data_IF_485904733216
#
_entry.id   IF_485904733216
#
_cell.length_a   1.000
_cell.length_b   1.000
_cell.length_c   1.000
_cell.angle_alpha   90.00
_cell.angle_beta   90.00
_cell.angle_gamma   90.00
#
_symmetry.space_group_name_H-M   'P 1'
#
loop_
_entity.id
_entity.type
_entity.pdbx_description
1 polymer ?
#
# COMPACT_ATOMS: atom_id res chain seq x y z
N UNK A 1 2.19 -56.92 18.89
CA UNK A 1 1.92 -55.12 20.42
C UNK A 1 1.85 -54.13 18.76
N UNK A 2 0.65 -53.47 18.76
CA UNK A 2 0.49 -52.29 17.81
C UNK A 2 -0.44 -51.95 17.80
N UNK A 3 -0.23 -50.34 18.73
CA UNK A 3 -1.54 -49.34 18.91
C UNK A 3 -1.52 -48.67 17.31
N UNK A 4 -2.74 -49.05 17.09
CA UNK A 4 -3.23 -47.86 16.28
C UNK A 4 -3.87 -46.89 16.74
N UNK A 5 -3.01 -45.61 17.22
CA UNK A 5 -3.70 -44.49 17.47
C UNK A 5 -4.63 -43.22 16.38
N UNK A 6 -5.71 -43.60 16.91
CA UNK A 6 -7.09 -42.97 15.94
C UNK A 6 -6.95 -41.50 16.77
N UNK A 7 -6.63 -40.89 15.49
CA UNK A 7 -6.65 -39.35 15.97
C UNK A 7 -8.03 -38.91 15.81
N UNK A 8 -8.51 -38.77 17.23
CA UNK A 8 -10.22 -37.77 16.69
C UNK A 8 -9.56 -36.14 16.49
N UNK A 9 -9.66 -35.61 14.98
CA UNK A 9 -10.44 -34.36 15.05
C UNK A 9 -11.37 -33.54 15.35
N UNK A 10 -11.25 -33.09 16.43
CA UNK A 10 -12.28 -32.32 17.29
C UNK A 10 -12.68 -31.44 16.20
N UNK A 11 -13.64 -31.02 15.48
CA UNK A 11 -14.61 -29.92 14.94
C UNK A 11 -14.80 -28.82 16.20
N UNK A 12 -14.03 -27.85 16.53
CA UNK A 12 -14.35 -26.83 17.46
C UNK A 12 -15.37 -26.30 16.65
N UNK A 13 -17.00 -26.36 16.91
CA UNK A 13 -17.78 -25.11 16.33
C UNK A 13 -17.60 -23.25 16.67
N UNK A 14 -17.22 -23.01 15.76
CA UNK A 14 -16.84 -22.00 15.96
C UNK A 14 -17.50 -20.38 15.02
N UNK A 15 -18.38 -21.11 13.84
CA UNK A 15 -19.46 -20.73 13.66
C UNK A 15 -20.09 -19.65 13.46
N UNK A 16 -20.70 -19.93 14.83
CA UNK A 16 -21.87 -18.95 15.14
C UNK A 16 -21.63 -17.13 15.76
N UNK A 17 -20.54 -17.34 16.29
CA UNK A 17 -19.61 -15.89 17.12
C UNK A 17 -18.73 -15.62 15.72
N UNK A 18 -18.46 -16.08 15.05
CA UNK A 18 -17.57 -15.43 13.39
C UNK A 18 -18.75 -14.70 12.66
N UNK A 19 -20.03 -15.07 12.25
CA UNK A 19 -20.84 -14.75 11.30
C UNK A 19 -21.85 -13.80 12.10
N UNK A 20 -21.88 -13.63 13.32
CA UNK A 20 -22.33 -12.36 14.75
C UNK A 20 -21.42 -11.14 14.00
N UNK A 21 -20.06 -11.51 14.40
CA UNK A 21 -19.39 -10.43 14.39
C UNK A 21 -19.24 -10.07 12.77
N UNK A 22 -19.00 -10.95 11.73
CA UNK A 22 -18.81 -10.57 9.69
C UNK A 22 -20.38 -9.55 10.33
N UNK A 23 -21.38 -9.73 10.72
CA UNK A 23 -22.77 -9.00 9.96
C UNK A 23 -22.43 -7.83 11.07
N UNK A 24 -22.24 -7.98 12.37
CA UNK A 24 -21.79 -6.63 12.81
C UNK A 24 -20.49 -5.24 12.28
N UNK A 25 -19.67 -5.86 11.86
CA UNK A 25 -18.87 -5.06 10.69
C UNK A 25 -19.15 -4.55 9.62
N UNK A 26 -20.26 -5.61 9.04
CA UNK A 26 -20.88 -4.83 7.74
C UNK A 26 -22.09 -4.00 8.18
N UNK A 27 -22.65 -3.75 9.00
CA UNK A 27 -23.76 -2.72 9.48
C UNK A 27 -22.50 -1.72 10.08
N UNK A 28 -21.60 -1.40 10.29
CA UNK A 28 -20.75 -0.54 10.61
C UNK A 28 -19.95 0.18 9.49
N UNK A 29 -20.13 -0.73 8.52
CA UNK A 29 -19.11 -0.26 7.27
C UNK A 29 -20.13 0.65 6.26
N UNK A 30 -21.52 0.15 6.40
CA UNK A 30 -22.57 0.63 6.07
C UNK A 30 -22.75 1.90 6.75
N UNK A 31 -22.88 2.03 7.66
CA UNK A 31 -22.71 3.56 8.45
C UNK A 31 -22.04 4.61 8.28
N UNK A 32 -20.21 3.83 8.04
CA UNK A 32 -19.27 4.75 7.62
C UNK A 32 -19.58 5.41 6.31
N UNK A 33 -20.20 4.23 5.38
CA UNK A 33 -19.91 4.53 4.02
C UNK A 33 -21.20 5.39 3.54
N UNK A 34 -22.35 5.32 4.58
CA UNK A 34 -23.06 6.95 4.50
C UNK A 34 -23.04 7.98 5.04
N UNK A 35 -21.67 7.91 6.09
CA UNK A 35 -21.68 9.17 6.88
C UNK A 35 -20.41 10.06 5.76
N UNK A 36 -19.51 9.18 5.63
CA UNK A 36 -18.54 9.95 4.43
C UNK A 36 -18.86 10.22 3.21
N UNK A 37 -20.34 9.68 2.70
CA UNK A 37 -20.89 10.04 1.24
C UNK A 37 -21.62 11.17 1.17
N UNK A 38 -22.24 11.45 2.60
CA UNK A 38 -23.57 13.07 2.99
C UNK A 38 -22.32 13.93 2.12
N UNK A 39 -22.84 15.20 2.03
CA UNK A 39 -22.22 16.27 1.29
C UNK A 39 -21.42 17.08 2.26
N UNK A 40 -20.30 18.00 2.04
CA UNK A 40 -19.52 18.44 3.09
C UNK A 40 -20.45 19.25 4.22
N UNK A 41 -20.37 18.99 5.07
CA UNK A 41 -21.10 20.03 5.97
C UNK A 41 -20.73 20.88 5.80
N UNK A 42 -21.29 22.41 6.48
CA UNK A 42 -21.59 23.53 7.00
C UNK A 42 -20.02 23.92 7.34
N UNK A 43 -19.23 25.18 6.68
CA UNK A 43 -18.02 25.57 7.13
C UNK A 43 -18.31 25.74 8.76
N UNK A 44 -17.36 25.36 9.75
CA UNK A 44 -17.01 25.46 10.97
C UNK A 44 -17.97 24.18 11.63
N UNK A 45 -18.34 22.82 11.24
CA UNK A 45 -18.56 21.68 11.59
C UNK A 45 -17.66 20.41 11.24
N UNK A 46 -16.55 21.06 10.30
CA UNK A 46 -16.05 19.47 9.84
C UNK A 46 -15.03 19.32 11.14
N UNK A 47 -14.54 19.96 12.13
CA UNK A 47 -14.05 19.76 12.82
C UNK A 47 -14.93 18.34 13.73
N UNK A 48 -16.58 18.56 14.15
CA UNK A 48 -17.35 17.36 14.77
C UNK A 48 -17.23 15.98 13.83
N UNK A 49 -18.08 16.62 12.28
CA UNK A 49 -18.02 15.67 11.50
C UNK A 49 -16.51 14.68 10.85
N UNK A 50 -15.65 15.04 11.29
CA UNK A 50 -14.01 14.60 11.76
C UNK A 50 -13.90 13.49 12.52
N UNK A 51 -14.43 13.86 14.00
CA UNK A 51 -14.18 13.44 14.71
C UNK A 51 -15.29 12.07 15.31
N UNK A 52 -16.58 12.59 14.50
CA UNK A 52 -17.44 11.26 14.65
C UNK A 52 -17.32 10.03 13.05
N UNK A 53 -16.41 10.57 12.54
CA UNK A 53 -16.00 9.52 11.31
C UNK A 53 -14.70 9.03 11.66
N UNK A 54 -14.03 9.37 12.72
CA UNK A 54 -12.50 8.64 13.42
C UNK A 54 -13.41 7.66 14.46
N UNK A 55 -14.22 8.31 14.92
CA UNK A 55 -14.91 7.67 16.46
C UNK A 55 -15.70 6.50 15.61
N UNK A 56 -16.25 6.50 14.30
CA UNK A 56 -17.01 5.09 13.48
C UNK A 56 -15.62 4.12 13.06
N UNK A 57 -14.60 4.41 12.38
CA UNK A 57 -13.31 3.74 12.00
C UNK A 57 -12.61 3.50 12.99
N UNK A 58 -12.05 3.79 14.17
CA UNK A 58 -11.86 3.29 15.44
C UNK A 58 -12.59 2.23 15.87
N UNK A 59 -14.31 2.27 16.22
CA UNK A 59 -14.65 1.73 16.68
C UNK A 59 -14.47 0.28 15.80
N UNK A 60 -14.43 0.35 14.32
CA UNK A 60 -14.42 -0.51 13.22
C UNK A 60 -12.65 -1.47 14.08
N UNK A 61 -11.83 -0.80 14.12
CA UNK A 61 -10.52 -0.92 13.80
C UNK A 61 -10.26 -1.94 15.15
N UNK A 62 -10.89 -1.36 16.02
CA UNK A 62 -11.44 -2.09 17.08
C UNK A 62 -11.61 -3.74 17.33
N UNK A 63 -12.58 -3.94 16.46
CA UNK A 63 -13.31 -5.29 15.95
C UNK A 63 -12.32 -5.99 15.05
N UNK A 64 -11.61 -5.40 14.69
CA UNK A 64 -10.57 -5.77 13.19
C UNK A 64 -9.05 -6.55 14.12
N UNK A 65 -8.00 -7.18 13.53
CA UNK A 65 -7.10 -8.01 13.80
C UNK A 65 -5.90 -6.69 13.37
N UNK A 66 -5.72 -5.39 13.15
CA UNK A 66 -4.76 -4.90 12.54
C UNK A 66 -4.26 -5.50 11.21
N UNK A 67 -3.16 -5.13 10.60
CA UNK A 67 -2.53 -5.39 9.18
C UNK A 67 -2.95 -7.10 8.94
N UNK A 68 -3.34 -7.19 7.81
CA UNK A 68 -4.09 -9.10 7.52
C UNK A 68 -2.92 -9.99 7.25
N UNK A 69 -2.13 -9.29 6.80
CA UNK A 69 -0.54 -10.09 6.47
C UNK A 69 0.58 -9.20 7.34
N UNK A 70 1.31 -10.04 8.37
CA UNK A 70 2.67 -9.72 8.89
C UNK A 70 3.61 -10.63 8.61
N UNK A 71 4.55 -10.10 8.21
CA UNK A 71 5.77 -10.70 7.84
C UNK A 71 7.13 -11.34 9.44
N UNK A 72 7.19 -12.49 9.31
CA UNK A 72 7.83 -12.46 10.56
C UNK A 72 9.73 -11.81 10.10
N UNK A 73 10.43 -11.62 11.79
CA UNK A 73 11.48 -11.02 11.53
C UNK A 73 10.87 -9.40 11.38
N UNK A 74 12.37 -8.35 11.68
CA UNK A 74 12.35 -6.99 11.12
C UNK A 74 12.63 -6.68 9.90
N UNK A 75 12.06 -5.38 9.71
CA UNK A 75 12.29 -5.08 8.30
C UNK A 75 13.74 -5.14 7.57
N UNK A 76 15.03 -4.36 8.38
CA UNK A 76 16.45 -5.14 8.06
C UNK A 76 16.19 -5.98 7.54
N UNK A 77 16.03 -7.87 8.62
CA UNK A 77 15.95 -8.92 7.70
C UNK A 77 15.64 -9.51 6.32
N UNK A 78 15.12 -8.38 5.57
CA UNK A 78 14.56 -8.67 4.04
C UNK A 78 15.15 -7.66 2.90
N UNK A 79 16.31 -6.62 3.28
CA UNK A 79 17.03 -6.06 2.53
C UNK A 79 17.81 -6.73 1.62
N UNK A 80 18.60 -7.70 1.91
CA UNK A 80 19.48 -9.05 1.56
C UNK A 80 18.58 -9.91 0.64
N UNK A 81 17.76 -10.06 0.53
CA UNK A 81 16.33 -10.44 -0.33
C UNK A 81 16.24 -9.14 -1.28
N UNK A 82 15.94 -8.09 -1.34
CA UNK A 82 15.41 -7.30 -2.14
C UNK A 82 16.86 -6.82 -2.87
N UNK A 83 17.84 -6.79 -2.04
CA UNK A 83 18.64 -6.55 -3.21
C UNK A 83 19.69 -7.57 -3.80
N UNK A 84 19.44 -8.83 -3.79
CA UNK A 84 19.28 -10.11 -4.80
C UNK A 84 18.03 -9.54 -5.35
N UNK A 85 17.47 -10.04 -5.37
CA UNK A 85 16.29 -10.24 -6.63
C UNK A 85 16.08 -9.00 -7.44
N UNK A 86 16.77 -7.84 -6.81
CA UNK A 86 17.17 -6.68 -7.49
C UNK A 86 18.66 -6.87 -8.38
N UNK A 87 19.50 -7.84 -8.25
CA UNK A 87 20.32 -7.81 -8.94
C UNK A 87 20.08 -8.71 -9.94
N UNK A 88 18.73 -9.77 -9.71
CA UNK A 88 18.59 -10.96 -10.70
C UNK A 88 17.93 -10.26 -11.72
N UNK A 89 16.95 -9.03 -10.87
CA UNK A 89 16.29 -8.44 -12.07
C UNK A 89 16.73 -7.42 -13.25
N UNK A 90 18.09 -7.18 -12.94
CA UNK A 90 19.21 -6.09 -13.67
C UNK A 90 18.91 -4.91 -13.24
N UNK A 91 18.46 -4.56 -12.06
CA UNK A 91 18.70 -3.87 -11.30
C UNK A 91 20.48 -2.68 -10.69
N UNK A 92 20.54 -1.58 -10.68
CA UNK A 92 22.06 -1.19 -9.75
C UNK A 92 21.75 -1.96 -8.24
N UNK A 93 22.43 -2.27 -7.81
CA UNK A 93 22.43 -3.17 -6.67
C UNK A 93 24.29 -3.11 -6.32
N UNK A 94 24.99 -1.77 -6.53
CA UNK A 94 26.73 -1.98 -5.89
C UNK A 94 27.07 -0.27 -5.97
N UNK A 95 27.55 0.02 -4.96
CA UNK A 95 28.01 1.36 -4.98
C UNK A 95 27.11 2.07 -3.71
N UNK A 96 26.04 1.77 -3.28
CA UNK A 96 25.41 1.52 -2.06
C UNK A 96 24.81 0.70 -1.19
N UNK A 97 24.23 1.06 0.01
CA UNK A 97 23.87 0.10 0.99
C UNK A 97 22.33 0.66 1.73
N UNK A 98 21.62 -0.04 2.35
CA UNK A 98 20.46 0.77 3.08
C UNK A 98 20.56 0.72 4.24
N UNK A 99 20.75 1.50 5.07
CA UNK A 99 20.96 2.04 6.17
C UNK A 99 20.08 3.14 7.40
N UNK A 100 19.93 3.31 8.25
CA UNK A 100 18.95 3.45 8.93
C UNK A 100 19.96 5.00 9.53
N UNK A 101 19.06 6.04 9.23
CA UNK A 101 19.19 7.39 10.10
C UNK A 101 18.11 7.84 10.59
N UNK A 102 18.88 8.87 11.70
CA UNK A 102 17.96 9.14 13.00
C UNK A 102 17.02 9.93 12.01
N UNK A 103 16.94 10.70 11.53
CA UNK A 103 15.81 11.98 11.42
C UNK A 103 14.82 11.57 9.87
N UNK A 104 15.50 10.47 9.89
CA UNK A 104 14.92 10.09 8.13
C UNK A 104 13.97 8.76 7.82
N UNK A 105 15.07 7.82 8.88
CA UNK A 105 14.77 6.35 8.89
C UNK A 105 15.47 5.70 7.77
N UNK A 106 15.11 4.77 7.19
CA UNK A 106 16.04 3.72 6.34
C UNK A 106 16.02 4.82 4.75
N UNK A 107 17.75 4.91 4.32
CA UNK A 107 17.39 5.13 3.23
C UNK A 107 18.76 4.61 2.46
N UNK A 108 19.24 5.09 1.21
CA UNK A 108 20.76 4.93 0.68
C UNK A 108 21.88 5.66 0.85
N UNK A 109 22.66 4.68 1.27
CA UNK A 109 23.88 5.10 1.81
C UNK A 109 25.34 4.92 0.82
N UNK A 110 26.11 6.01 -0.15
CA UNK A 110 26.78 5.87 -0.93
C UNK A 110 28.13 4.89 -0.15
N UNK A 111 28.54 3.50 -0.55
CA UNK A 111 29.60 2.83 -0.16
C UNK A 111 31.12 3.17 -1.47
N UNK A 112 30.90 4.09 -2.10
CA UNK A 112 32.06 5.07 -2.76
C UNK A 112 31.57 6.16 -3.10
N UNK A 113 32.46 6.80 -3.93
CA UNK A 113 32.30 7.99 -3.71
C UNK A 113 31.55 8.24 -5.64
N UNK A 114 30.40 8.92 -5.37
CA UNK A 114 29.59 8.87 -6.54
C UNK A 114 29.51 10.28 -7.29
N UNK A 115 29.46 10.60 -8.32
CA UNK A 115 29.97 12.08 -8.88
C UNK A 115 28.77 12.59 -9.35
N UNK A 116 28.25 14.24 -8.96
CA UNK A 116 27.27 14.44 -9.31
C UNK A 116 27.15 14.25 -10.77
N UNK A 117 26.05 14.20 -11.61
CA UNK A 117 25.50 13.70 -12.77
C UNK A 117 25.84 12.23 -13.28
N UNK A 118 26.60 11.29 -12.15
CA UNK A 118 27.09 10.02 -12.20
C UNK A 118 25.38 9.12 -12.88
N UNK A 119 25.12 8.16 -13.42
CA UNK A 119 24.03 7.10 -13.25
C UNK A 119 24.87 6.14 -12.64
N UNK A 120 24.52 6.06 -11.46
CA UNK A 120 24.49 5.38 -10.13
C UNK A 120 23.40 4.18 -9.89
N UNK A 121 22.41 4.38 -10.48
CA UNK A 121 20.96 3.69 -9.85
C UNK A 121 20.23 4.07 -11.45
N UNK A 122 19.52 2.48 -12.02
CA UNK A 122 18.53 2.07 -12.79
C UNK A 122 17.75 0.85 -12.38
N UNK A 123 16.48 0.84 -12.36
CA UNK A 123 15.58 0.02 -11.93
C UNK A 123 14.91 -0.19 -13.36
N UNK A 124 14.89 -2.00 -13.57
CA UNK A 124 14.16 -2.11 -14.89
C UNK A 124 12.50 -2.34 -14.84
N UNK A 125 11.90 -1.85 -15.35
CA UNK A 125 10.39 -1.76 -15.80
C UNK A 125 9.82 -3.04 -14.89
N UNK A 126 10.19 -4.21 -15.15
CA UNK A 126 9.85 -5.60 -14.56
C UNK A 126 9.32 -5.50 -13.41
N UNK A 127 10.53 -5.03 -12.14
CA UNK A 127 10.33 -4.70 -11.01
C UNK A 127 9.69 -3.74 -10.56
N UNK A 128 8.85 -2.72 -10.95
CA UNK A 128 7.90 -1.83 -10.85
C UNK A 128 6.26 -2.59 -10.88
N UNK A 129 5.83 -2.00 -10.16
CA UNK A 129 4.70 -2.20 -9.80
C UNK A 129 3.52 -1.09 -10.20
N UNK A 130 2.71 -1.77 -11.68
CA UNK A 130 2.11 -0.01 -12.40
C UNK A 130 0.70 -0.32 -12.02
N UNK A 131 -0.04 0.66 -12.37
CA UNK A 131 -1.41 0.35 -13.11
C UNK A 131 -1.86 -0.94 -14.18
N UNK A 132 -0.31 -1.22 -14.91
CA UNK A 132 -0.42 -2.20 -15.88
C UNK A 132 -0.81 -3.32 -15.28
N UNK A 133 0.55 -4.04 -14.41
CA UNK A 133 0.61 -4.92 -13.62
C UNK A 133 -0.33 -5.34 -13.22
N UNK A 134 -1.20 -4.22 -12.39
CA UNK A 134 -2.54 -4.31 -11.41
C UNK A 134 -3.23 -5.01 -12.68
N UNK A 135 -3.59 -4.62 -13.34
CA UNK A 135 -4.69 -4.88 -14.32
C UNK A 135 -4.57 -6.34 -15.03
N UNK A 136 -2.96 -6.64 -14.90
CA UNK A 136 -2.60 -8.66 -15.35
C UNK A 136 -2.59 -9.68 -14.29
N UNK A 137 -3.01 -8.52 -12.85
CA UNK A 137 -3.03 -9.62 -12.08
C UNK A 137 -4.11 -10.07 -11.19
N UNK A 138 -4.38 -10.98 -10.29
CA UNK A 138 -6.03 -11.44 -10.05
C UNK A 138 -6.80 -9.93 -9.48
N UNK A 139 -6.35 -9.17 -9.41
CA UNK A 139 -6.76 -7.71 -8.97
C UNK A 139 -7.84 -7.37 -10.42
N UNK A 140 -7.39 -7.20 -12.02
CA UNK A 140 -8.00 -7.59 -13.25
C UNK A 140 -9.55 -8.09 -13.77
N UNK A 141 -9.98 -8.86 -12.72
CA UNK A 141 -11.51 -8.97 -12.70
C UNK A 141 -12.43 -8.07 -12.26
N UNK A 142 -11.91 -7.19 -11.08
CA UNK A 142 -12.64 -6.15 -10.44
C UNK A 142 -12.50 -5.09 -11.33
N UNK A 143 -11.17 -4.82 -11.89
CA UNK A 143 -10.97 -3.69 -12.17
C UNK A 143 -11.53 -3.52 -13.64
N UNK A 144 -12.28 -4.21 -13.89
CA UNK A 144 -12.60 -4.71 -15.51
C UNK A 144 -14.38 -3.62 -15.13
N UNK A 145 -14.30 -3.85 -13.75
CA UNK A 145 -15.88 -3.64 -13.76
C UNK A 145 -16.26 -2.03 -12.53
N UNK A 146 -15.30 -1.94 -11.97
CA UNK A 146 -15.42 -1.16 -10.68
C UNK A 146 -14.71 0.30 -11.22
N UNK A 147 -15.58 1.40 -11.51
CA UNK A 147 -15.32 2.34 -12.07
C UNK A 147 -14.42 3.28 -10.64
N UNK A 148 -14.37 3.49 -9.98
CA UNK A 148 -13.19 4.22 -9.17
C UNK A 148 -11.61 3.61 -9.30
N UNK A 149 -11.66 2.09 -9.44
CA UNK A 149 -10.46 1.31 -9.72
C UNK A 149 -9.45 1.78 -11.33
N UNK A 150 -10.87 1.93 -12.25
CA UNK A 150 -10.55 2.38 -13.75
C UNK A 150 -10.40 3.98 -13.70
N UNK A 151 -10.97 4.81 -13.17
CA UNK A 151 -10.08 5.93 -12.91
C UNK A 151 -9.47 6.38 -11.84
N UNK A 152 -9.48 6.27 -10.94
CA UNK A 152 -8.24 6.42 -9.85
C UNK A 152 -7.33 5.31 -9.74
N UNK A 153 -5.98 5.43 -10.51
CA UNK A 153 -4.47 4.42 -10.91
C UNK A 153 -4.22 4.77 -8.98
N UNK A 154 -4.01 5.40 -8.51
CA UNK A 154 -3.35 5.15 -7.23
C UNK A 154 -4.18 4.19 -6.32
N UNK A 155 -5.38 3.98 -6.30
CA UNK A 155 -6.16 3.23 -5.55
C UNK A 155 -6.64 1.92 -6.02
N UNK A 156 -6.13 2.03 -7.59
CA UNK A 156 -5.33 0.80 -8.42
C UNK A 156 -4.15 -0.09 -7.47
N UNK A 157 -3.68 1.14 -7.85
CA UNK A 157 -2.17 0.37 -7.09
C UNK A 157 -2.64 0.24 -5.71
N UNK A 158 -2.90 0.92 -4.86
CA UNK A 158 -3.00 0.34 -3.41
C UNK A 158 -3.74 -0.92 -3.39
N UNK A 159 -4.66 -1.44 -4.01
CA UNK A 159 -5.25 -2.85 -4.00
C UNK A 159 -4.54 -3.96 -5.09
N UNK A 160 -3.92 -2.86 -5.89
CA UNK A 160 -2.47 -4.22 -6.05
C UNK A 160 -1.42 -4.94 -4.99
N UNK A 161 -0.83 -3.49 -4.25
CA UNK A 161 -0.22 -4.17 -3.51
C UNK A 161 -0.80 -4.54 -1.98
N UNK A 162 -2.06 -4.91 -1.71
CA UNK A 162 -2.60 -4.97 -1.02
C UNK A 162 -2.80 -6.76 -1.51
N UNK A 163 -3.01 -7.04 -2.61
CA UNK A 163 -3.41 -8.45 -3.04
C UNK A 163 -1.90 -9.23 -3.36
N UNK A 164 -1.18 -8.11 -3.68
CA UNK A 164 0.60 -8.68 -3.86
C UNK A 164 1.17 -9.24 -2.37
N UNK A 165 1.00 -8.56 -1.37
CA UNK A 165 1.09 -8.54 -0.29
C UNK A 165 0.41 -9.93 0.31
N UNK A 166 -0.55 -10.17 -0.23
CA UNK A 166 -1.61 -11.59 0.56
C UNK A 166 -1.06 -12.33 -0.70
N UNK A 167 -0.07 -12.77 -1.25
CA UNK A 167 0.22 -13.94 -2.05
C UNK A 167 1.43 -13.81 -1.85
N UNK A 168 1.92 -15.28 -1.56
CA UNK A 168 3.19 -15.90 -0.45
C UNK A 168 4.22 -15.91 -1.75
N UNK A 169 3.99 -16.19 -2.82
CA UNK A 169 4.73 -16.50 -4.05
C UNK A 169 4.73 -15.64 -5.13
N UNK A 170 4.44 -13.84 -4.69
CA UNK A 170 4.17 -12.63 -5.33
C UNK A 170 5.73 -12.61 -6.29
N UNK A 171 6.02 -11.98 -6.82
CA UNK A 171 7.02 -11.58 -7.53
C UNK A 171 7.27 -10.54 -6.75
N UNK A 172 6.64 -9.65 -6.40
CA UNK A 172 7.25 -7.66 -5.91
C UNK A 172 7.00 -8.69 -4.12
N UNK A 173 7.08 -9.91 -3.91
CA UNK A 173 7.54 -9.89 -2.67
C UNK A 173 8.84 -9.46 -1.38
N UNK A 174 9.56 -9.61 -2.42
CA UNK A 174 10.86 -9.22 -1.66
C UNK A 174 11.05 -7.46 -1.45
N UNK A 175 10.26 -6.83 -2.27
CA UNK A 175 9.98 -5.64 -2.15
C UNK A 175 8.85 -4.88 -1.30
N UNK A 176 7.82 -5.56 -1.31
CA UNK A 176 6.75 -5.70 -0.25
C UNK A 176 7.10 -5.61 0.82
N UNK A 177 8.30 -7.22 1.78
CA UNK A 177 8.52 -7.35 2.70
C UNK A 177 9.46 -6.03 3.20
N UNK A 178 10.07 -5.17 3.00
CA UNK A 178 11.05 -4.13 2.82
C UNK A 178 10.20 -2.42 3.11
N UNK A 179 9.12 -2.86 2.71
CA UNK A 179 8.19 -1.63 2.90
C UNK A 179 7.88 -0.74 4.59
N UNK A 180 7.81 0.27 5.03
CA UNK A 180 7.59 0.54 6.52
C UNK A 180 6.38 -0.47 6.67
N UNK A 181 6.28 -0.84 8.01
CA UNK A 181 5.09 -1.58 8.38
C UNK A 181 3.79 0.14 8.98
N UNK A 182 4.72 1.79 8.74
CA UNK A 182 3.88 2.14 9.46
C UNK A 182 4.23 3.53 9.04
N UNK A 183 3.44 4.40 9.03
CA UNK A 183 3.63 5.66 8.02
C UNK A 183 3.27 7.12 9.33
N UNK A 184 4.14 8.24 9.07
CA UNK A 184 3.50 9.39 9.42
C UNK A 184 2.87 10.40 8.79
N UNK A 185 1.71 9.99 7.54
CA UNK A 185 0.88 10.61 7.03
C UNK A 185 -0.57 10.93 8.20
N UNK A 186 -1.04 11.93 8.12
CA UNK A 186 -1.90 12.37 8.72
C UNK A 186 -3.43 11.44 9.55
N UNK A 187 -3.35 10.40 8.47
CA UNK A 187 -4.27 8.99 8.38
C UNK A 187 -3.50 8.38 9.88
N UNK A 188 -2.84 8.61 10.30
CA UNK A 188 -2.09 7.89 11.86
C UNK A 188 -2.04 8.90 12.90
N UNK A 189 -2.19 9.95 12.79
CA UNK A 189 -2.33 11.01 13.55
C UNK A 189 -3.50 10.79 15.16
N UNK A 190 -2.99 10.98 16.06
CA UNK A 190 -4.08 11.02 17.02
C UNK A 190 -4.69 12.22 16.57
N UNK A 191 -6.15 12.27 17.58
CA UNK A 191 -6.79 13.44 17.50
C UNK A 191 -6.11 14.43 17.63
N UNK A 192 -5.65 14.59 18.87
CA UNK A 192 -5.19 16.00 19.81
C UNK A 192 -3.57 15.97 18.99
N UNK A 193 -2.85 15.47 17.88
CA UNK A 193 -2.10 15.76 16.93
C UNK A 193 -2.63 16.58 15.62
N UNK A 194 -3.88 15.96 15.22
CA UNK A 194 -4.39 16.71 14.35
C UNK A 194 -5.23 18.16 15.07
N UNK A 195 -5.85 18.49 16.33
CA UNK A 195 -6.02 19.04 16.81
C UNK A 195 -5.56 20.52 16.80
N UNK A 196 -3.93 19.97 16.79
CA UNK A 196 -3.21 21.52 16.30
C UNK A 196 -2.75 22.89 15.28
N UNK A 197 -3.82 21.45 14.38
CA UNK A 197 -3.66 22.60 13.12
C UNK A 197 -5.28 22.77 12.97
N UNK A 198 -5.63 22.93 14.00
CA UNK A 198 -7.11 23.94 13.90
C UNK A 198 -7.24 25.08 13.71
N UNK A 199 -7.79 25.92 12.82
CA UNK A 199 -7.43 27.66 11.98
C UNK A 199 -6.07 27.47 10.86
N UNK A 200 -5.60 26.59 10.66
CA UNK A 200 -4.62 26.32 9.65
C UNK A 200 -5.66 25.97 8.32
N UNK A 201 -4.61 26.27 7.35
CA UNK A 201 -5.80 26.07 5.88
C UNK A 201 -5.03 24.45 5.31
N UNK A 202 -4.32 23.64 5.78
CA UNK A 202 -3.80 22.32 5.62
C UNK A 202 -4.81 21.86 6.39
N UNK A 203 -5.70 22.07 7.39
CA UNK A 203 -6.63 20.71 8.22
C UNK A 203 -7.63 20.46 7.49
N UNK A 204 -8.51 21.17 6.37
CA UNK A 204 -9.17 20.67 5.47
C UNK A 204 -8.72 19.83 4.46
N UNK A 205 -7.27 19.59 4.26
CA UNK A 205 -6.56 18.54 3.52
C UNK A 205 -6.65 17.20 4.43
N UNK A 206 -6.26 17.67 5.56
CA UNK A 206 -6.50 16.62 6.55
C UNK A 206 -7.96 15.74 6.90
N UNK A 207 -8.87 16.69 6.93
CA UNK A 207 -10.32 15.99 6.61
C UNK A 207 -10.71 15.61 5.38
N UNK A 208 -10.52 16.33 4.41
CA UNK A 208 -10.64 15.68 3.04
C UNK A 208 -9.97 13.88 3.26
N UNK A 209 -8.87 13.88 3.55
CA UNK A 209 -7.56 12.59 3.26
C UNK A 209 -8.57 11.51 4.00
N UNK A 210 -8.92 12.24 5.49
CA UNK A 210 -9.60 11.00 6.17
C UNK A 210 -10.65 10.66 5.51
N UNK A 211 -11.73 11.30 5.64
CA UNK A 211 -12.87 11.29 5.39
C UNK A 211 -13.22 10.30 3.77
N UNK A 212 -12.56 10.64 2.28
CA UNK A 212 -12.57 10.39 1.54
C UNK A 212 -11.58 8.59 1.89
N UNK A 213 -10.64 8.56 2.84
CA UNK A 213 -10.05 6.94 2.97
C UNK A 213 -10.96 6.33 3.74
N UNK A 214 -11.69 6.90 4.45
CA UNK A 214 -12.58 5.74 5.27
C UNK A 214 -14.02 5.64 4.31
N UNK A 215 -14.34 6.01 3.24
CA UNK A 215 -15.48 6.58 2.40
C UNK A 215 -14.82 5.60 1.45
N UNK A 216 -13.51 5.54 1.18
CA UNK A 216 -13.35 3.87 -0.25
C UNK A 216 -12.79 3.10 0.33
N UNK A 217 -12.12 2.83 2.10
CA UNK A 217 -12.69 1.54 2.97
C UNK A 217 -13.88 1.09 2.71
N UNK A 218 -14.63 1.65 3.18
CA UNK A 218 -16.33 1.02 3.27
C UNK A 218 -16.68 1.03 2.40
N UNK A 219 -16.66 1.52 0.81
CA UNK A 219 -17.30 0.84 0.00
C UNK A 219 -16.42 -0.45 -1.04
N UNK A 220 -14.82 -0.43 -0.76
CA UNK A 220 -14.41 -1.79 -1.31
C UNK A 220 -14.66 -2.85 -0.60
N UNK A 221 -14.75 -2.65 0.80
CA UNK A 221 -15.14 -3.87 1.69
C UNK A 221 -16.36 -3.98 1.86
N UNK A 222 -17.63 -3.38 1.18
CA UNK A 222 -18.47 -3.71 0.52
C UNK A 222 -18.81 -4.88 -0.51
N UNK A 223 -18.36 -3.47 -1.56
CA UNK A 223 -17.44 -4.39 -2.85
C UNK A 223 -17.36 -6.10 -2.76
N UNK A 224 -16.06 -5.70 -1.83
CA UNK A 224 -15.29 -7.51 -1.95
C UNK A 224 -15.78 -8.45 -0.69
N UNK A 225 -16.79 -8.01 -0.40
CA UNK A 225 -17.92 -8.90 0.33
C UNK A 225 -18.96 -9.07 -0.45
N UNK A 226 -19.86 -8.71 -1.26
CA UNK A 226 -20.83 -8.73 -2.38
C UNK A 226 -20.35 -8.84 -3.51
N UNK A 227 -19.58 -8.87 -3.94
CA UNK A 227 -19.41 -9.31 -5.26
C UNK A 227 -18.51 -10.49 -6.10
N UNK A 228 -19.15 -11.36 -6.68
CA UNK A 228 -18.79 -12.49 -7.24
C UNK A 228 -17.35 -12.95 -7.59
N UNK A 229 -16.83 -12.12 -8.34
CA UNK A 229 -15.37 -12.23 -8.86
C UNK A 229 -14.44 -11.72 -7.51
N UNK A 230 -15.02 -10.80 -6.94
CA UNK A 230 -14.46 -10.53 -5.50
C UNK A 230 -13.97 -11.92 -4.68
N UNK A 231 -14.59 -13.40 -4.91
CA UNK A 231 -14.15 -14.23 -4.18
C UNK A 231 -12.97 -14.85 -4.69
N UNK A 232 -12.21 -14.79 -5.43
CA UNK A 232 -10.63 -15.16 -5.92
C UNK A 232 -9.56 -14.11 -5.22
N UNK A 233 -10.08 -13.15 -4.71
CA UNK A 233 -9.38 -12.21 -4.13
C UNK A 233 -8.79 -12.23 -2.51
N UNK A 234 -7.47 -12.43 -2.39
CA UNK A 234 -7.04 -12.94 -0.97
C UNK A 234 -7.44 -11.78 0.25
N UNK A 235 -8.04 -10.52 -0.50
CA UNK A 235 -8.68 -9.91 0.45
C UNK A 235 -10.23 -10.48 1.06
N UNK A 236 -10.80 -11.15 0.48
CA UNK A 236 -11.65 -11.96 0.48
C UNK A 236 -12.11 -12.51 2.24
N UNK A 237 -10.66 -12.92 2.72
CA UNK A 237 -11.27 -13.66 3.78
C UNK A 237 -10.16 -12.71 4.79
N UNK A 238 -9.24 -11.40 4.59
CA UNK A 238 -9.21 -10.65 5.38
C UNK A 238 -8.72 -9.27 4.54
N UNK A 239 -9.88 -8.05 4.93
CA UNK A 239 -9.27 -6.84 4.42
C UNK A 239 -9.86 -6.11 5.77
N UNK A 240 -8.87 -5.48 6.00
CA UNK A 240 -9.21 -4.54 7.52
C UNK A 240 -8.97 -2.79 6.83
N UNK A 241 -9.48 -1.70 7.95
CA UNK A 241 -9.09 -0.37 7.36
C UNK A 241 -7.51 -0.40 7.70
N UNK A 242 -6.78 -1.09 8.44
CA UNK A 242 -5.81 -1.14 8.63
C UNK A 242 -4.89 -1.50 7.55
N UNK A 243 -5.15 -2.38 6.86
CA UNK A 243 -4.73 -3.13 5.71
C UNK A 243 -4.65 -1.72 4.82
N UNK A 244 -6.27 -1.00 4.12
CA UNK A 244 -6.41 0.05 3.34
C UNK A 244 -5.62 1.26 3.42
N UNK A 245 -5.72 1.41 4.86
CA UNK A 245 -4.85 3.15 5.65
C UNK A 245 -3.02 2.62 5.14
N UNK A 246 -2.97 1.61 5.39
CA UNK A 246 -1.32 1.02 4.86
C UNK A 246 -1.09 1.38 3.69
N UNK A 247 -1.94 0.15 2.41
CA UNK A 247 -2.03 0.67 1.51
C UNK A 247 -1.79 2.00 0.75
N UNK A 248 -3.11 2.82 1.21
CA UNK A 248 -2.87 4.15 0.36
C UNK A 248 -1.63 5.43 0.78
N UNK A 249 -0.95 4.66 2.14
CA UNK A 249 -0.06 5.78 2.55
C UNK A 249 1.04 5.57 1.78
N UNK A 250 1.22 3.73 1.94
CA UNK A 250 2.00 3.66 0.82
C UNK A 250 2.47 4.05 -0.56
N UNK A 251 1.10 4.14 -1.10
CA UNK A 251 1.39 4.50 -2.57
C UNK A 251 1.56 6.43 -2.30
N UNK A 252 0.75 7.05 -1.94
CA UNK A 252 1.10 8.04 -2.25
C UNK A 252 2.49 9.10 -1.03
N UNK A 253 2.91 7.95 -0.37
CA UNK A 253 4.68 8.31 -0.14
C UNK A 253 5.50 7.93 -0.81
N UNK A 254 5.06 7.17 -2.02
CA UNK A 254 6.00 6.28 -2.61
C UNK A 254 5.90 6.07 -4.28
N UNK A 255 4.87 7.17 -4.54
CA UNK A 255 4.28 6.49 -6.23
C UNK A 255 4.92 7.42 -7.38
N UNK A 256 5.20 7.46 -8.27
CA UNK A 256 5.60 8.27 -9.33
C UNK A 256 4.94 7.82 -10.29
N UNK A 257 5.05 9.34 -11.55
CA UNK A 257 4.42 8.93 -12.69
C UNK A 257 5.14 8.76 -14.00
N UNK A 258 4.92 7.76 -14.68
CA UNK A 258 6.14 7.00 -15.57
C UNK A 258 5.10 7.22 -17.15
N UNK A 259 5.82 6.78 -18.09
CA UNK A 259 5.59 6.67 -19.00
C UNK A 259 5.32 5.38 -19.52
N UNK A 260 4.06 5.34 -20.66
CA UNK A 260 3.58 3.64 -20.44
C UNK A 260 5.03 3.26 -21.38
N UNK A 261 4.83 1.45 -21.49
CA UNK A 261 5.78 1.10 -22.42
C UNK A 261 5.56 1.50 -24.15
N UNK A 262 4.76 1.85 -24.61
CA UNK A 262 4.23 2.53 -25.87
C UNK A 262 5.03 4.14 -26.15
N UNK A 263 5.28 4.23 -24.61
CA UNK A 263 5.03 6.44 -25.00
C UNK A 263 4.30 6.76 -25.06
N UNK A 264 2.95 6.35 -25.29
CA UNK A 264 1.62 7.25 -25.37
C UNK A 264 0.92 7.91 -24.11
N UNK A 265 1.14 7.26 -22.98
CA UNK A 265 0.40 7.85 -21.80
C UNK A 265 1.50 7.99 -20.94
N UNK A 266 1.02 8.18 -19.42
CA UNK A 266 1.60 7.99 -18.12
C UNK A 266 0.71 7.47 -17.47
N UNK A 267 0.89 6.43 -16.47
CA UNK A 267 1.12 5.39 -15.69
C UNK A 267 1.53 5.81 -14.48
N UNK A 268 0.86 5.28 -13.21
CA UNK A 268 1.44 5.72 -11.61
C UNK A 268 2.22 4.24 -11.64
N UNK A 269 3.13 4.54 -10.69
CA UNK A 269 4.32 3.08 -10.50
C UNK A 269 4.71 3.44 -8.96
N UNK A 270 5.12 1.93 -8.37
CA UNK A 270 5.92 2.40 -7.56
C UNK A 270 7.43 1.65 -7.99
N UNK A 271 8.37 2.10 -7.67
CA UNK A 271 9.42 1.88 -7.98
C UNK A 271 10.70 1.58 -7.03
N UNK A 272 10.56 0.16 -6.42
CA UNK A 272 11.28 -0.42 -5.51
C UNK A 272 12.39 -0.04 -6.02
N UNK A 273 13.82 -0.25 -4.47
CA UNK A 273 15.19 0.38 -4.80
C UNK A 273 15.30 1.87 -4.50
N UNK A 274 14.85 2.50 -5.58
CA UNK A 274 15.12 3.97 -5.87
C UNK A 274 14.05 4.66 -4.72
N UNK A 275 12.80 4.36 -4.76
CA UNK A 275 11.80 5.05 -3.67
C UNK A 275 12.38 4.42 -1.99
N UNK A 276 13.31 3.91 -1.97
CA UNK A 276 14.53 4.41 -0.43
C UNK A 276 15.30 5.60 -0.52
N UNK A 277 15.36 6.26 -1.82
CA UNK A 277 16.19 7.76 -1.72
C UNK A 277 15.13 8.99 -0.56
N UNK A 278 15.88 9.15 0.93
CA UNK A 278 15.24 10.41 1.30
C UNK A 278 15.58 11.50 0.39
N UNK A 279 14.55 12.61 0.64
CA UNK A 279 14.48 13.46 0.13
C UNK A 279 15.54 14.81 0.99
N UNK A 280 15.91 15.57 -0.30
CA UNK A 280 16.76 16.48 -0.02
C UNK A 280 16.91 17.88 -1.35
N UNK A 281 16.83 19.23 -1.09
CA UNK A 281 16.89 20.11 -1.75
C UNK A 281 17.85 20.23 -2.86
N UNK A 282 16.59 20.18 -3.79
CA UNK A 282 17.62 20.12 -5.03
C UNK A 282 16.71 20.31 -6.95
N UNK A 283 17.45 19.74 -7.75
CA UNK A 283 16.47 19.68 -9.00
C UNK A 283 16.50 18.39 -9.21
N UNK A 284 15.19 18.29 -10.02
CA UNK A 284 14.58 16.68 -10.86
C UNK A 284 16.05 15.87 -11.74
N UNK A 285 16.46 14.92 -10.46
CA UNK A 285 17.66 14.23 -11.34
C UNK A 285 16.25 12.47 -11.37
N UNK A 286 15.43 12.30 -11.06
CA UNK A 286 14.45 11.56 -11.05
C UNK A 286 14.68 10.23 -12.31
N UNK A 287 13.53 9.53 -13.07
CA UNK A 287 14.27 8.51 -13.46
C UNK A 287 13.14 8.94 -14.99
N UNK A 288 14.73 9.29 -15.63
CA UNK A 288 14.56 9.68 -16.96
C UNK A 288 14.45 8.22 -17.65
N UNK A 289 13.64 8.10 -19.09
CA UNK A 289 13.20 7.19 -19.79
C UNK A 289 14.16 6.97 -20.79
N UNK A 290 15.75 6.82 -20.65
CA UNK A 290 16.82 6.94 -21.11
C UNK A 290 16.92 5.24 -21.16
N UNK A 291 16.75 4.44 -21.84
CA UNK A 291 17.44 3.72 -22.22
C UNK A 291 18.82 3.42 -22.51
N UNK A 292 19.49 2.74 -21.80
CA UNK A 292 21.13 2.82 -21.86
C UNK A 292 21.40 2.42 -23.17
N UNK A 293 22.38 3.20 -24.13
CA UNK A 293 22.62 2.59 -25.78
C UNK A 293 23.02 0.89 -24.91
N UNK A 294 22.78 0.20 -25.77
CA UNK A 294 23.29 -1.19 -26.24
C UNK A 294 24.56 -1.28 -26.36
N UNK A 295 25.27 -1.82 -25.28
CA UNK A 295 27.02 -1.84 -25.36
C UNK A 295 27.15 -2.23 -26.68
N UNK A 296 27.91 -1.04 -27.07
CA UNK A 296 28.84 -1.39 -28.36
C UNK A 296 30.11 -2.33 -27.42
N UNK A 297 29.56 -3.27 -28.19
CA UNK A 297 30.87 -4.68 -28.16
C UNK A 297 32.21 -4.27 -28.73
N UNK A 298 33.18 -4.01 -27.43
CA UNK A 298 34.29 -3.97 -27.70
C UNK A 298 35.14 -5.34 -28.42
N UNK A 299 34.92 -5.39 -29.52
CA UNK A 299 35.91 -5.61 -30.46
C UNK A 299 37.40 -5.08 -30.22
#
# INVERSE_FOLDING_TARGET
>A
MGKKSRVKTQKSGGGATSAISTKEIMNLITELLQKCSNPSTAPGKEWEEYVQIRGLVEKIRKKQKGLSVVFDGNREDHFAELMEWGADCGASTEGFEVTYFSEEGYGLKATKDIKAEELFLWIPRKMLMTVESAKNSILGLIYAQDRILQAMGNITLAFHLLCERSTPNSFWLPYIKTLPAEYHTPLYFEEEEVHYLQSTQAIHDVFSQYKNTARQYAYFYKLIQTHPNASKLPLKESFTFDDYRWAVSSVMTRQNQIPTEDGSRVTLALIPLWDMCNHTNGLVSGPTAECPPAGRSLE
#
